data_IF_264654659710
#
_entry.id   IF_264654659710
#
_cell.length_a   1.000
_cell.length_b   1.000
_cell.length_c   1.000
_cell.angle_alpha   90.00
_cell.angle_beta   90.00
_cell.angle_gamma   90.00
#
_symmetry.space_group_name_H-M   'P 1'
#
loop_
_entity.id
_entity.type
_entity.pdbx_description
1 polymer ?
#
# COMPACT_ATOMS: atom_id res chain seq x y z
N UNK A 1 -22.32 8.03 -18.00
CA UNK A 1 -21.10 7.51 -16.82
C UNK A 1 -20.53 8.91 -16.18
N UNK A 2 -20.05 9.78 -16.53
CA UNK A 2 -19.10 10.90 -15.64
C UNK A 2 -20.06 11.57 -15.12
N UNK A 3 -21.81 12.23 -15.33
CA UNK A 3 -22.59 12.87 -14.21
C UNK A 3 -22.69 11.71 -12.65
N UNK A 4 -22.99 11.01 -13.28
CA UNK A 4 -23.16 9.35 -11.90
C UNK A 4 -21.76 9.28 -11.35
N UNK A 5 -20.62 9.71 -12.05
CA UNK A 5 -19.48 9.15 -11.33
C UNK A 5 -18.98 10.53 -10.24
N UNK A 6 -19.44 11.19 -10.81
CA UNK A 6 -19.24 12.94 -9.79
C UNK A 6 -20.04 12.80 -9.03
N UNK A 7 -21.53 12.03 -8.92
CA UNK A 7 -22.57 11.89 -8.16
C UNK A 7 -21.86 11.13 -6.46
N UNK A 8 -21.43 9.73 -7.08
CA UNK A 8 -20.79 9.04 -6.31
C UNK A 8 -19.22 9.40 -5.67
N UNK A 9 -18.54 10.34 -6.42
CA UNK A 9 -17.74 10.90 -5.84
C UNK A 9 -17.90 11.78 -4.64
N UNK A 10 -19.16 13.21 -4.82
CA UNK A 10 -19.20 13.61 -3.60
C UNK A 10 -19.69 13.14 -3.04
N UNK A 11 -20.61 11.58 -2.94
CA UNK A 11 -20.93 10.80 -1.66
C UNK A 11 -19.83 10.40 -0.86
N UNK A 12 -18.25 10.05 -1.47
CA UNK A 12 -17.52 9.44 -1.03
C UNK A 12 -16.93 10.80 -0.04
N UNK A 13 -16.95 12.28 -0.81
CA UNK A 13 -16.19 13.44 -0.05
C UNK A 13 -17.23 13.63 0.92
N UNK A 14 -18.36 13.53 1.09
CA UNK A 14 -19.44 13.77 2.13
C UNK A 14 -19.05 12.05 3.26
N UNK A 15 -18.86 11.06 3.00
CA UNK A 15 -18.29 10.14 4.29
C UNK A 15 -16.59 9.82 4.33
N UNK A 16 -16.34 10.61 3.80
CA UNK A 16 -14.37 11.18 3.80
C UNK A 16 -14.70 12.08 5.18
N UNK A 17 -15.41 13.44 5.04
CA UNK A 17 -15.59 14.24 6.14
C UNK A 17 -16.00 13.59 7.34
N UNK A 18 -17.36 13.18 7.12
CA UNK A 18 -17.68 12.35 8.01
C UNK A 18 -16.80 11.00 8.91
N UNK A 19 -16.05 10.57 8.30
CA UNK A 19 -15.07 9.94 8.54
C UNK A 19 -13.71 10.42 9.53
N UNK A 20 -13.58 11.86 9.26
CA UNK A 20 -12.92 12.90 9.42
C UNK A 20 -12.98 12.81 10.97
N UNK A 21 -14.79 13.99 10.99
CA UNK A 21 -15.06 13.91 12.19
C UNK A 21 -15.14 12.72 13.37
N UNK A 22 -15.16 11.67 12.52
CA UNK A 22 -15.29 10.36 14.21
C UNK A 22 -14.12 10.40 14.12
N UNK A 23 -13.12 10.67 13.54
CA UNK A 23 -11.58 10.41 13.65
C UNK A 23 -11.62 11.18 14.78
N UNK A 24 -11.38 12.66 14.74
CA UNK A 24 -11.23 13.34 15.80
C UNK A 24 -12.03 13.46 17.27
N UNK A 25 -13.56 13.47 16.50
CA UNK A 25 -14.24 13.18 18.01
C UNK A 25 -14.62 12.49 19.04
N UNK A 26 -14.10 11.14 18.52
CA UNK A 26 -14.68 9.86 19.11
C UNK A 26 -13.31 9.16 19.17
N UNK A 27 -11.92 9.01 18.17
CA UNK A 27 -11.09 7.86 18.30
C UNK A 27 -10.29 8.56 18.70
N UNK A 28 -9.81 9.59 18.34
CA UNK A 28 -8.43 10.49 18.92
C UNK A 28 -8.89 11.07 20.37
N UNK A 29 -10.19 11.22 21.42
CA UNK A 29 -9.71 11.09 22.66
C UNK A 29 -9.54 9.90 23.81
N UNK A 30 -10.02 8.38 22.42
CA UNK A 30 -9.97 7.55 23.30
C UNK A 30 -9.29 6.52 22.79
N UNK A 31 -8.25 6.63 21.76
CA UNK A 31 -7.38 5.47 21.72
C UNK A 31 -5.64 6.76 21.20
N UNK A 32 -5.46 7.78 21.20
CA UNK A 32 -4.96 8.67 20.85
C UNK A 32 -4.58 9.00 19.21
N UNK A 33 -3.82 10.45 18.46
CA UNK A 33 -3.77 10.29 17.59
C UNK A 33 -3.26 9.47 16.37
N UNK A 34 -2.34 8.29 17.37
CA UNK A 34 -1.56 7.58 15.89
C UNK A 34 -2.60 6.28 15.76
N UNK A 35 -3.59 6.05 16.53
CA UNK A 35 -4.71 4.55 16.47
C UNK A 35 -5.66 5.17 15.88
N UNK A 36 -5.98 6.38 16.24
CA UNK A 36 -6.92 7.46 15.36
C UNK A 36 -6.69 7.50 14.04
N UNK A 37 -5.62 8.21 13.47
CA UNK A 37 -5.28 8.18 12.10
C UNK A 37 -5.26 6.61 10.96
N UNK A 38 -4.72 5.40 11.71
CA UNK A 38 -4.92 4.14 11.09
C UNK A 38 -6.24 4.01 11.05
N UNK A 39 -6.50 3.46 12.48
CA UNK A 39 -8.40 2.91 12.09
C UNK A 39 -9.42 3.66 11.12
N UNK A 40 -8.92 5.50 11.20
CA UNK A 40 -9.79 6.24 10.22
C UNK A 40 -9.08 5.98 8.78
N UNK A 41 -8.33 5.59 8.78
CA UNK A 41 -7.90 5.03 6.98
C UNK A 41 -7.98 3.96 6.81
N UNK A 42 -8.15 2.92 7.87
CA UNK A 42 -8.55 1.71 7.25
C UNK A 42 -10.40 1.76 7.03
N UNK A 43 -10.71 2.83 7.79
CA UNK A 43 -12.25 2.48 7.68
C UNK A 43 -13.17 3.35 6.81
N UNK A 44 -12.14 4.49 6.46
CA UNK A 44 -12.22 4.97 4.58
C UNK A 44 -12.03 4.42 3.76
N UNK A 45 -11.28 3.98 3.43
CA UNK A 45 -10.56 2.53 2.33
C UNK A 45 -11.68 1.52 2.75
N UNK A 46 -12.21 0.82 3.06
CA UNK A 46 -12.97 0.03 3.02
C UNK A 46 -14.43 0.77 2.81
N UNK A 47 -14.60 1.99 2.90
CA UNK A 47 -15.96 2.46 2.41
C UNK A 47 -15.69 3.05 1.28
N UNK A 48 -14.63 3.22 0.53
CA UNK A 48 -14.06 3.38 -0.93
C UNK A 48 -14.31 2.13 -1.16
N UNK A 49 -13.96 0.60 -0.69
CA UNK A 49 -14.38 -0.15 -1.54
C UNK A 49 -15.73 -1.00 -1.73
N UNK A 50 -15.83 -1.03 -0.76
CA UNK A 50 -17.60 -1.10 -0.36
C UNK A 50 -18.75 -0.14 -1.58
N UNK A 51 -18.23 0.90 -1.41
CA UNK A 51 -18.79 1.66 -2.84
C UNK A 51 -18.90 1.72 -3.98
N UNK A 52 -17.10 1.37 -4.07
CA UNK A 52 -17.17 1.15 -5.80
C UNK A 52 -17.64 -0.02 -6.23
N UNK A 53 -18.08 -1.40 -5.49
CA UNK A 53 -18.30 -2.02 -5.81
C UNK A 53 -19.60 -2.55 -5.51
N UNK A 54 -20.29 -1.47 -5.16
CA UNK A 54 -21.77 -1.13 -4.73
C UNK A 54 -22.87 -0.66 -5.79
N UNK A 55 -21.53 0.33 -6.40
CA UNK A 55 -22.34 1.26 -7.01
C UNK A 55 -21.16 1.34 -8.82
N UNK A 56 -20.88 0.45 -9.29
CA UNK A 56 -19.74 0.27 -10.44
C UNK A 56 -21.20 0.36 -11.58
N UNK A 57 -22.12 -0.56 -11.57
CA UNK A 57 -22.66 -0.55 -12.62
C UNK A 57 -24.09 0.10 -12.41
N UNK A 58 -24.43 0.89 -11.66
CA UNK A 58 -25.06 1.81 -11.46
C UNK A 58 -24.32 2.98 -12.25
N UNK A 59 -23.01 3.14 -12.08
CA UNK A 59 -22.03 4.28 -13.04
C UNK A 59 -21.86 4.16 -14.26
N UNK A 60 -21.91 2.58 -14.56
CA UNK A 60 -21.85 2.51 -16.42
C UNK A 60 -20.77 2.19 -16.48
N UNK A 61 -19.48 2.01 -15.72
CA UNK A 61 -18.36 1.58 -15.58
C UNK A 61 -17.90 0.04 -16.00
N UNK A 62 -18.62 -0.31 -17.18
CA UNK A 62 -18.36 -2.17 -17.57
C UNK A 62 -17.46 -2.42 -18.46
N UNK A 63 -16.37 -1.87 -18.56
CA UNK A 63 -15.05 -2.18 -18.86
C UNK A 63 -14.40 -1.58 -18.23
N UNK A 64 -12.88 -2.85 -17.84
CA UNK A 64 -11.45 -2.52 -17.13
C UNK A 64 -11.06 -1.30 -17.50
N UNK A 65 -11.29 -0.36 -18.90
CA UNK A 65 -10.42 0.93 -19.11
C UNK A 65 -11.15 1.64 -18.91
N UNK A 66 -12.64 1.69 -18.67
CA UNK A 66 -13.74 2.78 -18.20
C UNK A 66 -13.74 2.59 -16.64
N UNK A 67 -13.25 1.63 -16.05
CA UNK A 67 -13.04 1.51 -14.98
C UNK A 67 -11.89 2.28 -14.05
N UNK A 68 -10.60 2.19 -14.90
CA UNK A 68 -9.59 2.67 -14.52
C UNK A 68 -9.56 4.28 -14.62
N UNK A 69 -10.65 4.68 -16.33
CA UNK A 69 -10.49 5.93 -16.12
C UNK A 69 -11.28 6.34 -14.95
N UNK A 70 -12.73 6.07 -14.18
CA UNK A 70 -13.26 5.94 -13.03
C UNK A 70 -12.07 6.55 -11.98
N UNK A 71 -11.52 5.27 -11.37
CA UNK A 71 -10.25 5.55 -10.21
C UNK A 71 -9.46 6.87 -11.04
N UNK A 72 -9.24 7.07 -11.58
CA UNK A 72 -8.09 8.34 -11.99
C UNK A 72 -8.63 9.65 -11.86
N UNK A 73 -10.08 9.66 -12.48
CA UNK A 73 -11.39 10.40 -12.37
C UNK A 73 -11.46 10.90 -11.09
N UNK A 74 -11.97 9.94 -9.82
CA UNK A 74 -11.41 10.00 -8.49
C UNK A 74 -10.21 10.58 -7.75
N UNK A 75 -8.80 10.01 -8.17
CA UNK A 75 -8.39 10.26 -7.39
C UNK A 75 -7.76 11.49 -7.81
N UNK A 76 -7.82 12.14 -9.22
CA UNK A 76 -7.25 13.12 -9.78
C UNK A 76 -8.43 14.93 -8.84
N UNK A 77 -9.51 14.48 -8.87
CA UNK A 77 -10.49 14.97 -7.89
C UNK A 77 -10.51 15.03 -6.36
N UNK A 78 -9.90 13.75 -5.41
CA UNK A 78 -9.89 13.79 -4.47
C UNK A 78 -9.02 14.92 -4.12
N UNK A 79 -7.19 14.19 -4.95
CA UNK A 79 -6.37 15.07 -4.44
C UNK A 79 -6.32 16.64 -4.90
N UNK A 80 -6.92 16.72 -5.93
CA UNK A 80 -7.32 18.48 -6.23
C UNK A 80 -8.05 19.29 -5.15
N UNK A 81 -9.14 18.64 -4.67
CA UNK A 81 -10.04 18.74 -3.43
C UNK A 81 -9.05 18.94 -2.19
N UNK A 82 -8.19 17.85 -1.85
CA UNK A 82 -7.67 18.21 -0.75
C UNK A 82 -6.46 19.01 -0.28
N UNK A 83 -6.14 19.28 -1.64
CA UNK A 83 -4.87 19.88 -1.41
C UNK A 83 -5.34 22.00 -1.93
N UNK A 84 -6.29 21.75 -2.74
CA UNK A 84 -7.07 23.06 -2.84
C UNK A 84 -7.87 23.02 -1.73
N UNK A 85 -8.66 22.42 -1.29
CA UNK A 85 -9.41 22.81 -0.25
C UNK A 85 -8.48 23.10 1.29
N UNK A 86 -7.50 22.36 1.22
CA UNK A 86 -6.75 22.43 2.43
C UNK A 86 -5.88 23.55 2.17
N UNK A 87 -5.31 23.71 1.56
CA UNK A 87 -4.25 25.14 1.12
C UNK A 87 -5.49 26.07 1.41
N UNK A 88 -6.13 26.59 0.45
CA UNK A 88 -7.21 27.71 0.20
C UNK A 88 -8.20 28.18 1.00
N UNK A 89 -9.09 26.79 1.45
CA UNK A 89 -10.16 27.28 2.53
C UNK A 89 -9.83 26.79 3.64
N UNK A 90 -9.01 25.86 4.32
CA UNK A 90 -8.50 25.58 5.38
C UNK A 90 -7.20 26.37 5.90
N UNK A 91 -6.73 27.16 5.23
CA UNK A 91 -5.28 27.76 4.81
C UNK A 91 -3.94 26.51 5.95
N UNK A 92 -4.01 25.67 5.27
CA UNK A 92 -2.96 24.78 5.80
C UNK A 92 -2.16 25.24 4.87
N UNK A 93 -0.66 25.16 5.64
CA UNK A 93 0.56 24.70 4.51
C UNK A 93 0.90 23.59 3.74
N UNK A 94 2.15 23.96 3.33
CA UNK A 94 2.32 22.85 2.48
C UNK A 94 2.94 21.65 3.02
N UNK A 95 3.39 21.90 4.03
CA UNK A 95 4.24 21.47 4.86
C UNK A 95 3.28 20.36 6.05
N UNK A 96 2.13 20.88 5.94
CA UNK A 96 1.30 19.95 6.57
C UNK A 96 0.69 18.92 5.80
N UNK A 97 -0.33 19.21 4.75
CA UNK A 97 -0.68 18.95 4.08
C UNK A 97 0.52 17.47 2.86
N UNK A 98 1.71 18.27 2.82
CA UNK A 98 2.58 16.76 2.07
C UNK A 98 3.40 15.52 3.51
N UNK A 99 2.65 16.16 4.51
CA UNK A 99 3.30 15.90 5.80
C UNK A 99 2.76 14.45 6.08
N UNK A 100 1.14 14.35 5.61
CA UNK A 100 0.21 13.17 6.03
C UNK A 100 0.71 11.97 4.90
N UNK A 101 1.48 12.74 3.79
CA UNK A 101 1.88 11.55 3.07
C UNK A 101 3.44 11.05 3.13
N UNK A 102 3.75 11.24 4.10
CA UNK A 102 5.22 10.72 4.91
C UNK A 102 4.83 9.40 5.64
N UNK A 103 5.04 8.27 4.93
CA UNK A 103 4.93 7.30 5.58
C UNK A 103 6.07 6.91 6.35
N UNK A 104 7.61 7.33 6.38
CA UNK A 104 8.53 7.13 7.39
C UNK A 104 7.94 7.61 8.64
N UNK A 105 6.91 8.81 8.59
CA UNK A 105 6.43 8.91 10.13
C UNK A 105 5.26 8.15 10.56
N UNK A 106 5.17 7.29 9.65
CA UNK A 106 3.81 6.37 10.48
C UNK A 106 2.53 6.72 10.13
N UNK A 107 2.69 7.48 9.04
CA UNK A 107 1.10 8.56 8.10
C UNK A 107 0.81 7.16 7.29
N UNK A 108 -0.65 6.52 7.41
CA UNK A 108 -0.75 5.52 6.39
C UNK A 108 -1.62 6.17 5.51
N UNK A 109 -1.90 7.65 5.46
CA UNK A 109 -2.99 8.14 4.40
C UNK A 109 -2.57 7.20 2.87
N UNK A 110 -1.62 7.49 2.77
CA UNK A 110 -1.17 6.91 1.49
C UNK A 110 -2.55 5.39 1.05
N UNK A 111 -2.66 4.89 2.02
CA UNK A 111 -3.76 4.09 1.74
C UNK A 111 -4.95 4.29 0.84
N UNK A 112 -5.44 5.59 1.40
CA UNK A 112 -6.91 6.16 0.99
C UNK A 112 -6.75 6.40 -0.37
N UNK A 113 -5.79 7.25 -1.67
CA UNK A 113 -5.55 7.30 -2.87
C UNK A 113 -5.17 6.56 -3.38
N UNK A 114 -4.77 5.43 -3.04
CA UNK A 114 -4.26 3.61 -3.36
C UNK A 114 -5.65 3.07 -3.33
N UNK A 115 -6.66 3.10 -2.89
CA UNK A 115 -7.30 2.65 -2.89
C UNK A 115 -8.70 3.14 -3.71
N UNK A 116 -8.56 4.34 -3.92
CA UNK A 116 -9.60 5.66 -4.75
C UNK A 116 -9.07 4.50 -5.95
N UNK A 117 -8.04 4.57 -6.64
CA UNK A 117 -7.29 4.89 -7.85
C UNK A 117 -7.79 3.17 -7.84
N UNK A 118 -7.65 2.33 -7.40
CA UNK A 118 -7.58 0.74 -7.75
C UNK A 118 -9.04 0.10 -7.18
N UNK A 119 -10.01 0.50 -6.16
CA UNK A 119 -11.02 -0.25 -5.84
C UNK A 119 -11.88 -0.33 -7.16
N UNK A 120 -12.03 0.69 -7.77
CA UNK A 120 -13.12 0.52 -9.45
C UNK A 120 -12.58 -0.51 -10.39
N UNK A 121 -11.22 -0.48 -11.15
CA UNK A 121 -11.28 -1.94 -11.38
C UNK A 121 -10.82 -3.04 -11.46
N UNK A 122 -10.64 -3.27 -10.06
CA UNK A 122 -10.80 -4.09 -9.10
C UNK A 122 -12.25 -4.63 -9.09
N UNK A 123 -13.05 -4.37 -8.86
CA UNK A 123 -14.84 -4.09 -9.01
C UNK A 123 -15.20 -4.69 -9.89
N UNK A 124 -14.57 -3.90 -11.73
CA UNK A 124 -14.85 -4.40 -12.70
C UNK A 124 -14.29 -5.55 -12.81
N UNK A 125 -13.04 -5.88 -12.39
CA UNK A 125 -12.51 -7.36 -13.05
C UNK A 125 -13.07 -8.35 -12.14
N UNK A 126 -13.99 -8.43 -11.22
CA UNK A 126 -14.38 -8.97 -10.73
C UNK A 126 -13.30 -9.94 -9.46
N UNK A 127 -13.72 -10.77 -8.18
CA UNK A 127 -12.95 -11.19 -7.35
C UNK A 127 -13.68 -12.57 -7.47
N UNK A 128 -12.52 -13.57 -8.38
CA UNK A 128 -13.17 -15.34 -8.09
C UNK A 128 -13.33 -15.60 -6.59
N UNK A 129 -14.28 -16.43 -6.15
CA UNK A 129 -14.36 -16.72 -5.25
C UNK A 129 -13.57 -18.60 -4.71
N UNK A 130 -13.00 -18.33 -5.47
CA UNK A 130 -12.27 -19.91 -5.05
C UNK A 130 -11.25 -19.05 -4.18
N UNK A 131 -10.39 -17.81 -4.21
CA UNK A 131 -9.58 -17.15 -3.74
C UNK A 131 -10.09 -16.27 -2.68
N UNK A 132 -11.25 -15.83 -2.08
CA UNK A 132 -11.93 -15.23 -0.91
C UNK A 132 -11.19 -15.59 0.39
N UNK A 133 -11.21 -16.38 1.01
CA UNK A 133 -10.42 -16.95 1.89
C UNK A 133 -8.99 -16.16 1.96
N UNK A 134 -8.28 -16.98 1.07
CA UNK A 134 -6.61 -16.30 0.81
C UNK A 134 -6.73 -15.02 0.75
N UNK A 135 -7.37 -14.11 0.08
CA UNK A 135 -7.07 -12.82 0.20
C UNK A 135 -7.34 -12.35 1.62
N UNK A 136 -8.37 -12.22 2.01
CA UNK A 136 -8.45 -11.76 3.64
C UNK A 136 -7.49 -12.08 4.22
N UNK A 137 -7.23 -13.55 4.30
CA UNK A 137 -6.22 -13.53 5.05
C UNK A 137 -5.28 -12.73 5.07
N UNK A 138 -4.54 -12.52 4.09
CA UNK A 138 -3.39 -11.70 3.35
C UNK A 138 -4.22 -10.54 4.17
N UNK A 139 -5.20 -9.72 3.94
CA UNK A 139 -5.42 -9.02 4.01
C UNK A 139 -5.15 -8.46 5.40
N UNK A 140 -5.93 -9.45 6.06
CA UNK A 140 -6.01 -8.89 7.85
C UNK A 140 -4.46 -9.11 8.12
N UNK A 141 -3.26 -10.48 7.82
CA UNK A 141 -1.70 -10.07 8.08
C UNK A 141 -1.64 -8.79 7.72
N UNK A 142 -1.56 -8.08 6.21
CA UNK A 142 -1.15 -7.05 6.10
C UNK A 142 -1.35 -5.95 7.08
N UNK A 143 -2.76 -5.55 7.46
CA UNK A 143 -3.13 -4.55 8.36
C UNK A 143 -3.01 -5.21 9.88
N UNK A 144 -2.25 -6.38 10.20
CA UNK A 144 -1.73 -6.64 11.73
C UNK A 144 -0.20 -5.86 11.35
N UNK A 145 0.21 -6.38 10.45
CA UNK A 145 2.09 -6.37 10.00
C UNK A 145 1.70 -4.47 10.01
N UNK A 146 0.90 -3.86 9.46
CA UNK A 146 0.84 -2.32 9.48
C UNK A 146 0.61 -2.10 10.95
N UNK A 147 -0.08 -2.43 11.68
CA UNK A 147 -0.65 -1.95 13.06
C UNK A 147 1.38 -1.84 13.88
N UNK A 148 1.61 -3.42 13.71
CA UNK A 148 2.98 -3.60 14.25
C UNK A 148 3.48 -2.50 13.76
N UNK A 149 4.31 -1.95 12.76
CA UNK A 149 4.87 -1.50 11.59
C UNK A 149 5.09 -0.06 12.57
N UNK A 150 3.84 0.59 13.46
CA UNK A 150 3.57 1.70 14.24
C UNK A 150 3.46 1.28 15.41
N UNK A 151 3.66 0.18 16.37
CA UNK A 151 3.92 0.50 17.34
C UNK A 151 4.80 -0.80 18.17
N UNK A 152 4.81 -1.32 17.30
CA UNK A 152 6.23 -2.70 17.53
C UNK A 152 7.11 -2.87 16.46
N UNK A 153 7.81 -1.94 15.82
CA UNK A 153 8.55 -1.45 14.48
C UNK A 153 9.73 -3.01 13.93
N UNK A 154 10.14 -3.46 15.36
CA UNK A 154 10.74 -4.72 15.03
C UNK A 154 10.08 -5.99 14.87
N UNK A 155 8.73 -6.12 15.45
CA UNK A 155 7.78 -6.98 15.22
C UNK A 155 7.58 -7.61 13.76
N UNK A 156 7.20 -6.20 13.50
CA UNK A 156 6.97 -6.11 11.64
C UNK A 156 8.02 -6.17 11.16
N UNK A 157 8.70 -5.55 11.30
CA UNK A 157 10.61 -5.82 9.81
C UNK A 157 10.22 -7.50 10.40
N UNK A 158 10.59 -8.45 11.31
CA UNK A 158 10.63 -9.66 11.28
C UNK A 158 9.37 -10.15 10.54
N UNK A 159 7.97 -9.97 10.74
CA UNK A 159 7.04 -10.50 9.86
C UNK A 159 7.00 -10.10 8.10
N UNK A 160 7.64 -9.12 7.88
CA UNK A 160 7.56 -8.87 6.68
C UNK A 160 9.21 -9.56 6.26
N UNK A 161 10.25 -9.78 6.93
CA UNK A 161 10.96 -10.04 6.92
C UNK A 161 10.92 -11.87 6.48
N UNK A 162 9.99 -12.09 7.49
CA UNK A 162 9.85 -14.28 7.63
C UNK A 162 8.87 -13.81 6.33
N UNK A 163 7.62 -13.40 5.59
CA UNK A 163 6.75 -13.30 4.86
C UNK A 163 7.98 -13.26 3.09
N UNK A 164 8.83 -12.60 2.88
CA UNK A 164 9.47 -12.30 1.80
C UNK A 164 10.31 -13.83 2.13
N UNK A 165 11.00 -14.02 3.04
CA UNK A 165 11.61 -15.22 2.74
C UNK A 165 11.21 -16.58 2.75
N UNK A 166 9.86 -16.70 3.13
CA UNK A 166 8.81 -17.72 2.68
C UNK A 166 8.37 -17.46 1.54
N UNK A 167 7.84 -16.20 0.78
CA UNK A 167 7.59 -16.25 -0.75
C UNK A 167 9.14 -16.29 -1.39
N UNK A 168 10.46 -15.90 -1.38
CA UNK A 168 11.08 -16.29 -2.25
C UNK A 168 11.55 -18.09 -2.41
N UNK A 169 11.50 -18.67 -0.99
CA UNK A 169 11.47 -19.91 -1.26
C UNK A 169 10.50 -20.71 -1.79
N UNK A 170 9.02 -20.04 -1.76
CA UNK A 170 7.85 -21.27 -2.37
C UNK A 170 7.89 -20.86 -4.03
N UNK A 171 8.36 -19.18 -4.22
CA UNK A 171 8.50 -18.97 -5.90
C UNK A 171 9.96 -19.75 -5.99
N UNK A 172 10.83 -19.73 -5.51
CA UNK A 172 11.96 -20.55 -6.37
C UNK A 172 11.66 -21.96 -6.76
N UNK A 173 10.97 -22.67 -5.58
CA UNK A 173 10.91 -23.66 -5.83
C UNK A 173 9.72 -23.99 -6.75
N UNK A 174 9.27 -23.35 -6.69
CA UNK A 174 8.01 -23.21 -7.89
C UNK A 174 8.29 -22.80 -9.07
N UNK A 175 9.11 -22.15 -9.40
CA UNK A 175 9.77 -21.84 -10.59
C UNK A 175 10.41 -23.02 -10.98
N UNK A 176 11.13 -23.79 -10.33
CA UNK A 176 12.08 -25.34 -10.79
C UNK A 176 11.06 -26.42 -11.04
N UNK A 177 9.94 -26.51 -10.10
CA UNK A 177 9.21 -27.77 -9.66
C UNK A 177 8.29 -27.65 -10.80
N UNK A 178 7.44 -26.28 -11.14
CA UNK A 178 6.07 -26.59 -12.05
C UNK A 178 5.83 -24.65 -12.29
N UNK A 179 6.95 -24.19 -13.60
CA UNK A 179 7.20 -22.94 -13.79
C UNK A 179 5.48 -22.63 -14.12
N UNK A 180 4.79 -23.70 -14.91
CA UNK A 180 3.59 -23.16 -15.62
C UNK A 180 2.54 -22.46 -14.74
N UNK A 181 2.50 -22.88 -13.53
CA UNK A 181 1.45 -22.10 -12.63
C UNK A 181 1.46 -20.85 -12.60
N UNK A 182 2.45 -20.24 -12.80
CA UNK A 182 2.52 -18.78 -12.80
C UNK A 182 1.38 -18.39 -14.16
N UNK A 183 1.27 -19.09 -14.82
CA UNK A 183 0.62 -18.46 -16.33
C UNK A 183 -0.73 -18.49 -15.72
N UNK A 184 -1.56 -19.09 -14.94
CA UNK A 184 -2.62 -18.75 -14.43
C UNK A 184 -2.82 -17.63 -13.52
N UNK A 185 -1.66 -16.69 -13.59
CA UNK A 185 -1.67 -15.21 -12.61
C UNK A 185 -2.44 -14.28 -13.89
N UNK A 186 -2.05 -14.69 -15.17
CA UNK A 186 -3.05 -14.04 -16.28
C UNK A 186 -4.26 -13.82 -16.13
N UNK A 187 -5.12 -14.54 -15.24
CA UNK A 187 -6.54 -14.59 -14.61
C UNK A 187 -6.90 -13.16 -13.86
N UNK A 188 -5.76 -12.76 -13.01
CA UNK A 188 -6.21 -11.80 -11.87
C UNK A 188 -5.59 -10.29 -12.14
N UNK A 189 -5.03 -10.33 -13.62
CA UNK A 189 -4.04 -8.80 -13.90
C UNK A 189 -5.39 -8.05 -14.41
N UNK A 190 -5.37 -6.92 -13.59
CA UNK A 190 -6.30 -5.88 -14.12
C UNK A 190 -5.62 -5.09 -14.97
N UNK A 191 -4.14 -4.90 -15.33
CA UNK A 191 -3.40 -3.98 -16.11
C UNK A 191 -3.08 -5.17 -18.12
N UNK A 192 -4.00 -4.75 -18.58
CA UNK A 192 -3.45 -5.25 -20.44
C UNK A 192 -1.93 -5.56 -20.27
N UNK A 193 -1.28 -5.01 -20.29
CA UNK A 193 0.33 -5.20 -20.28
C UNK A 193 0.62 -6.32 -19.90
N UNK A 194 0.37 -6.44 -18.64
CA UNK A 194 0.81 -7.24 -18.10
C UNK A 194 0.00 -8.78 -18.07
N UNK A 195 -0.78 -9.09 -18.50
CA UNK A 195 -1.46 -10.03 -18.94
C UNK A 195 -1.05 -10.34 -20.91
N UNK A 196 -0.95 -9.65 -21.59
CA UNK A 196 0.00 -9.60 -22.78
C UNK A 196 1.14 -10.41 -22.58
N UNK A 197 2.05 -9.98 -21.50
CA UNK A 197 3.30 -10.27 -21.22
C UNK A 197 3.34 -12.00 -20.94
N UNK A 198 2.53 -11.94 -19.72
CA UNK A 198 2.25 -13.65 -18.71
C UNK A 198 1.98 -14.44 -20.38
N UNK A 199 0.95 -14.06 -20.53
CA UNK A 199 0.67 -14.78 -22.14
C UNK A 199 1.39 -15.27 -23.34
N UNK A 200 2.49 -13.95 -23.38
CA UNK A 200 3.67 -14.39 -24.52
C UNK A 200 4.89 -14.28 -23.83
N UNK A 201 5.97 -12.99 -23.99
CA UNK A 201 7.76 -13.69 -23.87
C UNK A 201 7.63 -14.30 -22.22
N UNK A 202 6.85 -14.35 -21.39
CA UNK A 202 7.12 -14.81 -20.42
C UNK A 202 7.27 -16.15 -20.31
N UNK A 203 6.45 -16.60 -21.13
CA UNK A 203 6.27 -18.17 -20.90
C UNK A 203 7.50 -18.90 -21.51
N UNK A 204 8.55 -18.16 -22.37
CA UNK A 204 9.66 -18.47 -22.50
C UNK A 204 11.17 -18.25 -21.50
N UNK A 205 10.68 -17.39 -20.66
CA UNK A 205 12.00 -17.11 -19.46
C UNK A 205 11.28 -17.43 -18.20
N UNK A 206 9.95 -17.70 -18.10
CA UNK A 206 9.60 -17.83 -17.09
C UNK A 206 10.33 -18.62 -15.41
N UNK A 207 11.00 -19.82 -15.87
CA UNK A 207 12.19 -19.92 -15.14
C UNK A 207 13.42 -19.23 -14.22
N UNK A 208 13.57 -18.43 -15.60
CA UNK A 208 14.93 -17.91 -15.18
C UNK A 208 14.44 -16.42 -14.62
N UNK A 209 13.33 -15.97 -14.66
CA UNK A 209 12.75 -14.31 -14.50
C UNK A 209 12.33 -14.85 -13.00
N UNK A 210 11.33 -15.82 -12.77
CA UNK A 210 10.85 -16.07 -11.06
C UNK A 210 11.48 -16.11 -10.56
N UNK A 211 13.02 -17.37 -10.51
CA UNK A 211 14.06 -17.55 -9.66
C UNK A 211 15.14 -16.40 -9.55
N UNK A 212 15.09 -15.66 -10.20
CA UNK A 212 15.89 -14.04 -10.27
C UNK A 212 14.74 -13.61 -9.27
N UNK A 213 13.47 -13.16 -9.32
CA UNK A 213 12.36 -12.73 -8.65
C UNK A 213 12.74 -13.25 -6.97
N UNK A 214 12.80 -14.66 -7.12
CA UNK A 214 12.77 -15.64 -5.74
C UNK A 214 13.88 -15.06 -5.17
N UNK A 215 15.30 -15.38 -5.64
CA UNK A 215 16.82 -14.63 -5.28
C UNK A 215 15.98 -12.97 -4.31
N UNK A 216 15.79 -12.12 -5.43
CA UNK A 216 15.41 -10.86 -4.90
C UNK A 216 14.37 -10.46 -4.01
N UNK A 217 13.95 -11.96 -3.72
CA UNK A 217 12.91 -11.75 -2.24
C UNK A 217 13.70 -12.20 -1.17
N UNK A 218 14.58 -13.45 -1.07
CA UNK A 218 15.36 -13.81 -0.08
C UNK A 218 16.65 -12.84 0.07
N UNK A 219 16.73 -11.74 -0.84
CA UNK A 219 17.71 -10.69 -0.21
C UNK A 219 17.34 -9.74 0.24
N UNK A 220 15.80 -9.45 -0.25
CA UNK A 220 14.72 -9.08 0.67
C UNK A 220 14.59 -8.60 2.30
N UNK A 221 14.72 -10.22 2.00
CA UNK A 221 14.08 -10.70 4.07
C UNK A 221 15.51 -10.71 4.88
N UNK A 222 16.93 -11.09 3.77
CA UNK A 222 17.92 -11.32 4.42
C UNK A 222 18.77 -9.27 5.10
N UNK A 223 18.10 -8.87 4.26
CA UNK A 223 18.68 -7.06 4.35
C UNK A 223 17.43 -6.45 5.49
N UNK A 224 16.22 -6.63 5.38
CA UNK A 224 15.19 -6.64 6.37
C UNK A 224 15.92 -7.51 7.92
N UNK A 225 16.13 -8.88 8.04
CA UNK A 225 16.68 -9.68 9.38
C UNK A 225 17.94 -8.65 9.48
N UNK A 226 18.79 -8.53 9.02
CA UNK A 226 19.82 -8.42 9.35
C UNK A 226 20.28 -7.16 10.07
N UNK A 227 19.41 -5.64 9.05
CA UNK A 227 19.06 -4.44 9.30
C UNK A 227 20.56 -3.09 9.43
N UNK A 228 20.94 -2.25 10.11
CA UNK A 228 21.35 -1.55 9.91
C UNK A 228 21.90 -0.98 8.46
N UNK A 229 22.91 -0.74 8.36
CA UNK A 229 23.05 -0.12 6.81
C UNK A 229 21.75 -0.65 5.57
N UNK A 230 22.22 -1.76 6.00
CA UNK A 230 21.15 -3.16 4.89
C UNK A 230 19.11 -2.59 4.77
N UNK A 231 19.07 -2.29 5.85
CA UNK A 231 17.46 -2.15 6.11
C UNK A 231 16.70 -0.99 5.24
N UNK A 232 17.29 0.16 4.75
CA UNK A 232 16.91 1.43 3.68
C UNK A 232 16.49 0.23 2.24
N UNK A 233 17.69 -0.78 1.99
CA UNK A 233 17.89 -1.22 0.65
C UNK A 233 16.98 -2.62 0.74
N UNK A 234 16.48 -2.96 1.91
CA UNK A 234 15.48 -4.29 2.00
C UNK A 234 13.87 -3.40 1.69
N UNK A 235 13.84 -2.51 2.48
CA UNK A 235 12.64 -1.73 2.48
C UNK A 235 12.47 -1.38 1.05
N UNK A 236 13.45 -0.39 0.55
CA UNK A 236 13.05 -0.26 -0.95
C UNK A 236 12.86 -1.26 -1.53
N UNK A 237 13.98 -2.38 -1.63
CA UNK A 237 13.22 -3.93 -2.18
C UNK A 237 11.45 -4.44 -2.07
N UNK A 238 11.21 -4.33 -1.06
CA UNK A 238 9.61 -4.65 -0.69
C UNK A 238 9.13 -3.63 -1.16
N UNK A 239 8.81 -2.59 -1.31
CA UNK A 239 8.05 -1.49 -1.94
C UNK A 239 8.31 -1.63 -3.38
N UNK A 240 9.18 -1.98 -4.10
CA UNK A 240 9.74 -2.01 -5.21
C UNK A 240 8.96 -3.10 -5.99
N UNK A 241 9.11 -4.26 -4.93
CA UNK A 241 8.29 -5.63 -5.52
C UNK A 241 7.26 -5.62 -5.61
N UNK A 242 6.61 -5.33 -4.40
CA UNK A 242 4.83 -5.34 -3.85
C UNK A 242 4.21 -4.61 -4.58
N UNK A 243 4.63 -2.64 -5.31
CA UNK A 243 3.99 -2.47 -6.28
C UNK A 243 4.37 -2.44 -7.44
N UNK A 244 5.64 -3.34 -7.66
CA UNK A 244 5.22 -3.60 -9.27
C UNK A 244 4.53 -4.92 -9.16
N UNK A 245 3.89 -6.00 -8.03
CA UNK A 245 3.02 -6.88 -8.57
C UNK A 245 1.32 -6.37 -8.06
N UNK A 246 1.40 -5.28 -7.79
CA UNK A 246 -0.06 -4.60 -7.49
C UNK A 246 -0.57 -4.29 -8.68
N UNK A 247 -0.49 -4.53 -10.11
CA UNK A 247 -1.51 -4.42 -11.03
C UNK A 247 -1.94 -6.00 -11.13
N UNK A 248 -1.60 -7.19 -10.24
CA UNK A 248 -1.96 -8.53 -9.99
C UNK A 248 -3.68 -8.56 -9.50
N UNK A 249 -3.91 -7.29 -9.32
CA UNK A 249 -5.47 -7.03 -8.44
C UNK A 249 -5.44 -8.28 -7.12
N UNK A 250 -6.27 -9.25 -7.41
CA UNK A 250 -6.91 -10.19 -6.32
C UNK A 250 -5.31 -11.00 -6.15
N UNK A 251 -4.83 -11.29 -7.40
CA UNK A 251 -3.43 -12.39 -7.42
C UNK A 251 -2.22 -11.58 -6.66
N UNK A 252 -2.59 -10.37 -6.48
CA UNK A 252 -1.57 -9.85 -5.39
C UNK A 252 -2.26 -9.42 -4.02
N UNK A 253 -3.37 -9.66 -3.39
CA UNK A 253 -4.24 -9.73 -2.77
C UNK A 253 -4.37 -8.24 -2.36
N UNK A 254 -4.66 -7.50 -3.56
CA UNK A 254 -4.31 -6.02 -3.48
C UNK A 254 -5.55 -5.77 -2.63
N UNK A 255 -5.56 -4.88 -1.42
CA UNK A 255 -4.47 -3.74 -0.82
C UNK A 255 -3.44 -4.27 -0.08
N UNK A 256 -3.19 -5.43 -0.03
CA UNK A 256 -2.26 -5.91 0.87
C UNK A 256 -0.58 -5.49 0.43
N UNK A 257 -0.41 -5.38 -1.10
CA UNK A 257 1.04 -4.84 -1.44
C UNK A 257 0.98 -3.26 -1.06
N UNK A 258 -0.16 -2.49 -1.00
CA UNK A 258 0.49 -0.99 -0.58
C UNK A 258 -0.08 -0.94 1.22
N UNK A 259 -0.60 -1.96 1.91
CA UNK A 259 -0.48 -2.15 3.00
C UNK A 259 1.10 -2.68 3.53
N UNK A 260 1.52 -3.48 2.90
CA UNK A 260 2.77 -4.04 2.96
C UNK A 260 4.42 -3.32 3.10
N UNK A 261 3.64 -2.22 1.78
CA UNK A 261 4.73 -1.18 1.48
C UNK A 261 4.93 -0.06 2.74
N UNK A 262 3.68 0.29 2.97
CA UNK A 262 3.54 2.06 4.35
C UNK A 262 4.37 1.08 5.38
N UNK A 263 3.88 -0.84 5.69
CA UNK A 263 4.33 -1.29 7.01
C UNK A 263 6.10 -0.67 6.80
N UNK A 264 6.70 -1.41 5.52
CA UNK A 264 8.09 -1.73 4.98
C UNK A 264 8.45 -0.32 5.97
N UNK A 265 8.45 1.18 4.79
CA UNK A 265 8.54 2.28 4.77
C UNK A 265 8.34 3.08 6.51
N UNK A 266 7.55 2.73 7.20
CA UNK A 266 7.08 3.25 8.71
C UNK A 266 8.14 2.85 9.76
N UNK A 267 8.72 1.43 9.14
CA UNK A 267 9.80 0.81 9.91
C UNK A 267 11.30 1.45 9.80
N UNK A 268 11.50 2.56 8.79
CA UNK A 268 12.96 3.20 8.44
C UNK A 268 12.68 4.76 9.25
N UNK A 269 11.82 5.30 9.58
CA UNK A 269 11.69 6.45 10.86
C UNK A 269 11.71 5.53 12.20
N UNK A 270 11.77 4.35 12.38
CA UNK A 270 12.15 4.36 14.10
C UNK A 270 13.38 3.79 13.72
N UNK A 271 14.06 3.61 12.92
CA UNK A 271 16.02 3.75 13.18
C UNK A 271 16.69 4.52 13.96
N UNK A 272 17.19 4.54 14.68
CA UNK A 272 18.25 5.35 15.53
C UNK A 272 18.68 6.29 14.68
N UNK A 273 18.17 7.62 14.41
CA UNK A 273 18.85 8.75 13.43
C UNK A 273 20.42 8.41 14.12
N UNK A 274 21.53 8.16 13.02
CA UNK A 274 22.83 8.18 13.29
C UNK A 274 22.87 9.93 14.04
N UNK A 275 23.07 10.03 15.04
CA UNK A 275 23.73 11.03 16.21
C UNK A 275 24.29 11.75 15.32
N UNK A 276 24.39 12.53 14.49
CA UNK A 276 25.35 13.79 13.88
C UNK A 276 26.40 13.75 15.11
N UNK A 277 27.80 13.21 14.85
CA UNK A 277 28.76 13.12 15.59
C UNK A 277 29.11 14.69 15.40
N UNK A 278 28.34 15.30 16.79
CA UNK A 278 28.79 16.90 17.40
C UNK A 278 30.25 16.72 17.52
N UNK A 279 31.26 16.13 16.72
CA UNK A 279 32.58 16.83 16.78
C UNK A 279 33.05 18.35 16.57
N UNK A 280 32.30 19.30 18.07
CA UNK A 280 32.57 20.48 18.23
C UNK A 280 33.12 20.70 19.61
N UNK A 281 33.87 20.63 19.70
CA UNK A 281 34.70 21.67 20.96
C UNK A 281 34.43 21.69 22.41
N UNK A 282 35.09 20.90 22.82
CA UNK A 282 36.17 20.84 24.15
C UNK A 282 35.97 22.79 24.26
N UNK A 283 35.27 23.10 25.34
CA UNK A 283 35.71 24.45 25.83
C UNK A 283 36.06 24.09 27.41
N UNK A 284 37.48 24.35 27.80
CA UNK A 284 37.74 23.88 28.98
C UNK A 284 37.01 24.97 30.02
N UNK A 285 37.41 24.10 31.52
CA UNK A 285 37.19 25.12 32.36
C UNK A 285 37.74 26.30 33.23
N UNK A 286 38.06 27.76 32.41
CA UNK A 286 38.39 28.70 33.16
C UNK A 286 37.37 28.91 35.07
N UNK A 287 38.47 28.95 35.48
CA UNK A 287 38.36 29.10 37.25
C UNK A 287 38.96 30.99 36.84
N UNK A 288 37.78 31.54 38.06
CA UNK A 288 38.39 32.29 38.69
C UNK A 288 37.13 32.96 39.68
#
# INVERSE_FOLDING_TARGET
MIARAIIIWLLLCVLAILNGAFREAILKPRLGERWAHFLSTLILSGVIWTTSFAFLDWIGATTLASAWWLGFGWLSMTLAFEFLAGHYVFKNGWDKLLGDYDASKGRVWLLVPACTLFAPPIAAHGLDDRWHWPHIISVVVAVVALAFSLFKPQVARGMIAFGFAYAGGINLWMALASPQEYFTYADFVIVPAYKDFILGSFQSIVTAMVAAIAIGQLLIAAALALGGRLLPFGVAGVVIFLLAIAPFGQGSAFPFSVLVSLAAVSVLGTAPSRAVSRTHLRVAPRAF
#
